data_IF_277545725779
#
_entry.id   IF_277545725779
#
_cell.length_a   1.000
_cell.length_b   1.000
_cell.length_c   1.000
_cell.angle_alpha   90.00
_cell.angle_beta   90.00
_cell.angle_gamma   90.00
#
_symmetry.space_group_name_H-M   'P 1'
#
loop_
_entity.id
_entity.type
_entity.pdbx_description
1 polymer ?
#
# COMPACT_ATOMS: atom_id res chain seq x y z
N UNK A 1 15.64 -15.74 -3.05
CA UNK A 1 15.28 -14.23 -3.00
C UNK A 1 14.10 -13.89 -1.93
N UNK A 2 14.98 -13.06 -1.07
CA UNK A 2 14.20 -12.47 -0.19
C UNK A 2 12.45 -12.51 -0.44
N UNK A 3 11.34 -13.04 0.08
CA UNK A 3 10.09 -12.16 -0.08
C UNK A 3 9.87 -11.26 0.66
N UNK A 4 9.70 -10.07 -0.04
CA UNK A 4 9.51 -8.55 0.46
C UNK A 4 8.07 -8.62 0.96
N UNK A 5 7.61 -8.38 1.75
CA UNK A 5 6.40 -8.26 2.11
C UNK A 5 5.32 -7.31 2.29
N UNK A 6 7.33 -6.22 1.77
CA UNK A 6 6.37 -4.48 2.57
C UNK A 6 6.07 -3.74 1.54
N UNK A 7 6.22 -4.55 0.41
CA UNK A 7 5.40 -3.84 -0.66
C UNK A 7 3.85 -4.13 -1.08
N UNK A 8 3.62 -5.06 -0.60
CA UNK A 8 2.32 -5.71 -0.70
C UNK A 8 1.85 -4.65 0.61
N UNK A 9 2.51 -4.91 1.66
CA UNK A 9 1.91 -4.06 3.02
C UNK A 9 1.11 -2.48 2.61
N UNK A 10 2.53 -1.71 2.11
CA UNK A 10 2.37 -0.84 2.00
C UNK A 10 0.90 0.01 0.86
N UNK A 11 0.63 -1.03 -0.26
CA UNK A 11 -0.55 -1.14 -1.24
C UNK A 11 -1.66 -1.02 -0.51
N UNK A 12 -1.80 -2.21 0.84
CA UNK A 12 -3.12 -2.42 1.42
C UNK A 12 -3.21 -1.38 2.05
N UNK A 13 -2.28 -0.98 2.73
CA UNK A 13 -2.35 0.35 3.37
C UNK A 13 -3.39 1.86 2.99
N UNK A 14 -2.75 1.52 1.48
CA UNK A 14 -3.62 2.37 0.78
C UNK A 14 -5.27 1.87 0.30
N UNK A 15 -5.32 0.47 0.19
CA UNK A 15 -6.62 -0.18 -0.09
C UNK A 15 -7.83 0.21 0.96
N UNK A 16 -6.81 -0.10 2.68
CA UNK A 16 -7.55 0.13 3.44
C UNK A 16 -8.01 1.64 3.67
N UNK A 17 -6.73 2.59 4.56
CA UNK A 17 -6.94 3.65 4.50
C UNK A 17 -7.28 4.70 4.16
N UNK A 18 -7.24 4.74 2.47
CA UNK A 18 -7.48 5.57 1.37
C UNK A 18 -6.12 6.24 0.84
N UNK A 19 -5.96 7.44 0.37
CA UNK A 19 -5.09 7.81 -0.62
C UNK A 19 -4.34 8.94 0.58
N UNK A 20 -4.98 9.61 1.00
CA UNK A 20 -4.71 10.61 2.18
C UNK A 20 -4.21 10.09 3.69
N UNK A 21 -4.90 9.35 4.17
CA UNK A 21 -4.33 8.53 5.24
C UNK A 21 -3.46 7.40 4.98
N UNK A 22 -3.32 6.89 3.98
CA UNK A 22 -2.54 5.69 3.74
C UNK A 22 -1.22 6.52 3.32
N UNK A 23 -1.09 7.28 2.06
CA UNK A 23 0.03 8.23 2.15
C UNK A 23 0.86 8.91 3.12
N UNK A 24 -0.52 9.83 4.21
CA UNK A 24 0.51 9.58 5.31
C UNK A 24 1.13 8.54 6.50
N UNK A 25 0.40 7.46 6.57
CA UNK A 25 1.59 6.43 7.13
C UNK A 25 2.59 6.32 6.24
N UNK A 26 2.54 5.85 5.09
CA UNK A 26 4.02 5.53 4.50
C UNK A 26 4.57 6.41 4.33
N UNK A 27 4.33 7.91 4.61
CA UNK A 27 5.05 8.60 4.59
C UNK A 27 6.10 8.56 6.00
N UNK A 28 5.05 8.64 6.93
CA UNK A 28 5.58 8.29 8.30
C UNK A 28 6.40 6.54 8.74
N UNK A 29 6.43 6.20 7.74
CA UNK A 29 7.01 4.82 8.08
C UNK A 29 8.40 4.81 7.26
N UNK A 30 8.61 5.59 5.87
CA UNK A 30 9.66 5.86 5.46
C UNK A 30 10.14 6.89 5.78
N UNK A 31 10.09 8.08 7.04
CA UNK A 31 10.32 9.19 7.77
C UNK A 31 11.63 8.37 9.05
N UNK A 32 10.23 7.14 9.37
CA UNK A 32 10.93 6.67 10.93
C UNK A 32 12.02 5.44 10.21
N UNK A 33 12.23 5.08 8.81
CA UNK A 33 13.33 4.27 8.29
C UNK A 33 14.15 4.81 8.20
N UNK A 34 14.17 6.18 7.30
CA UNK A 34 15.15 7.36 7.71
C UNK A 34 16.14 7.53 8.44
N UNK A 35 15.07 7.81 10.03
CA UNK A 35 16.01 8.09 10.92
C UNK A 35 16.83 7.22 11.74
N UNK A 36 16.68 5.50 11.07
CA UNK A 36 17.32 4.66 11.70
C UNK A 36 16.73 3.37 11.82
N UNK A 37 15.72 3.70 12.20
CA UNK A 37 14.51 2.59 12.65
C UNK A 37 14.90 1.31 11.96
N UNK A 38 14.82 -0.03 12.10
CA UNK A 38 15.07 -1.14 11.80
C UNK A 38 13.52 -1.51 10.76
N UNK A 39 12.94 -0.70 9.90
CA UNK A 39 11.08 -0.63 9.25
C UNK A 39 11.68 -1.42 8.23
N UNK A 40 12.70 -1.06 7.60
CA UNK A 40 12.77 -1.55 6.17
C UNK A 40 13.11 -3.52 5.85
N UNK A 41 13.03 -3.58 4.89
CA UNK A 41 13.03 -5.10 4.58
C UNK A 41 14.81 -5.80 4.71
N UNK A 42 14.47 -6.51 5.76
CA UNK A 42 16.20 -6.95 6.67
C UNK A 42 16.05 -6.17 7.83
N UNK A 43 15.19 -5.99 7.88
CA UNK A 43 15.52 -5.39 9.69
C UNK A 43 16.65 -3.99 9.59
N UNK A 44 16.39 -3.35 8.67
CA UNK A 44 17.51 -2.41 8.36
C UNK A 44 17.00 -0.56 8.22
N UNK A 45 17.71 0.30 8.45
CA UNK A 45 17.18 1.64 8.11
C UNK A 45 18.37 2.37 7.87
N UNK A 46 17.80 3.61 8.28
CA UNK A 46 18.82 4.61 7.85
C UNK A 46 18.81 4.90 6.59
N UNK A 47 18.94 6.54 6.30
CA UNK A 47 19.22 7.02 5.10
C UNK A 47 19.81 6.50 3.82
N UNK A 48 21.06 6.09 3.92
CA UNK A 48 21.84 5.00 3.26
C UNK A 48 20.99 4.22 1.99
N UNK A 49 19.44 3.68 2.86
CA UNK A 49 18.83 2.94 2.30
C UNK A 49 17.98 3.74 1.19
N UNK A 50 17.37 4.88 1.57
CA UNK A 50 16.94 5.63 0.84
C UNK A 50 17.83 6.15 -0.99
N UNK A 51 19.16 6.38 -0.09
CA UNK A 51 20.06 7.07 -1.45
C UNK A 51 20.47 5.49 -1.98
N UNK A 52 20.75 4.29 -1.36
CA UNK A 52 21.16 2.77 -2.36
C UNK A 52 20.25 2.64 -3.51
N UNK A 53 20.51 1.77 -3.95
CA UNK A 53 19.42 1.18 -5.36
C UNK A 53 18.47 0.92 -5.29
N UNK A 54 18.17 0.34 -4.04
CA UNK A 54 16.59 0.33 -3.48
C UNK A 54 15.64 1.42 -3.71
N UNK A 55 16.66 2.61 -3.00
CA UNK A 55 15.56 3.84 -2.39
C UNK A 55 14.78 4.03 -3.40
N UNK A 56 14.62 3.85 -5.27
CA UNK A 56 13.42 4.19 -5.91
C UNK A 56 12.35 3.59 -5.68
N UNK A 57 12.17 2.50 -5.05
CA UNK A 57 11.43 1.20 -4.15
C UNK A 57 10.68 2.21 -2.96
N UNK A 58 11.75 2.73 -2.34
CA UNK A 58 10.93 3.21 -1.36
C UNK A 58 10.15 5.12 -1.30
N UNK A 59 10.66 5.33 -2.61
CA UNK A 59 9.59 6.55 -2.77
C UNK A 59 8.56 6.06 -3.58
N UNK A 60 8.56 5.11 -4.42
CA UNK A 60 7.50 4.05 -5.20
C UNK A 60 6.85 4.12 -3.95
N UNK A 61 6.72 3.67 -3.09
CA UNK A 61 5.82 3.35 -1.80
C UNK A 61 4.83 4.30 -1.37
N UNK A 62 4.95 5.35 -1.43
CA UNK A 62 4.27 6.69 -0.91
C UNK A 62 3.23 7.23 -2.73
N UNK A 63 3.84 6.29 -3.45
CA UNK A 63 3.15 6.63 -4.89
C UNK A 63 1.93 5.64 -5.24
N UNK A 64 2.60 4.53 -4.91
CA UNK A 64 1.54 3.02 -4.99
C UNK A 64 0.41 3.31 -4.04
N UNK A 65 0.97 3.83 -2.73
CA UNK A 65 -0.18 3.73 -2.12
C UNK A 65 -1.12 5.02 -2.03
N UNK A 66 -1.01 6.23 -2.50
CA UNK A 66 -1.28 6.85 -3.50
C UNK A 66 -2.28 6.23 -4.72
N UNK A 67 -1.79 5.44 -5.20
CA UNK A 67 -2.74 5.17 -6.45
C UNK A 67 -3.68 3.72 -6.33
N UNK A 68 -3.53 3.28 -5.30
CA UNK A 68 -4.53 1.94 -4.76
C UNK A 68 -5.48 2.77 -3.88
N UNK A 69 -5.27 3.94 -3.38
CA UNK A 69 -6.42 4.39 -2.35
C UNK A 69 -7.26 5.56 -3.33
N UNK A 70 -6.76 6.18 -4.46
CA UNK A 70 -7.42 7.14 -4.88
C UNK A 70 -8.37 6.17 -5.81
N UNK A 71 -8.23 4.69 -6.29
CA UNK A 71 -9.32 3.93 -6.93
C UNK A 71 -9.73 3.26 -6.28
N UNK A 72 -9.20 2.60 -5.09
CA UNK A 72 -10.37 1.84 -4.02
C UNK A 72 -11.38 2.59 -3.11
N UNK A 73 -10.36 3.60 -2.78
CA UNK A 73 -11.21 4.85 -1.85
C UNK A 73 -11.61 4.37 -0.58
N UNK A 74 -11.77 5.26 0.42
CA UNK A 74 -11.60 4.76 2.07
C UNK A 74 -13.21 3.49 2.13
N UNK A 75 -13.14 2.63 2.42
CA UNK A 75 -14.34 1.76 2.94
C UNK A 75 -15.58 2.81 3.51
N UNK A 76 -16.81 2.26 3.15
CA UNK A 76 -17.96 3.25 3.03
C UNK A 76 -18.75 2.22 4.12
N UNK A 77 -19.92 2.43 5.04
CA UNK A 77 -20.74 1.84 5.36
C UNK A 77 -21.54 1.62 4.61
N UNK A 78 -22.06 0.36 4.44
CA UNK A 78 -23.08 -0.29 3.10
C UNK A 78 -22.92 -0.42 1.63
N UNK A 79 -21.79 0.44 1.35
CA UNK A 79 -20.91 0.18 0.09
C UNK A 79 -20.22 -0.95 0.03
N UNK A 80 -20.15 -1.94 -0.54
CA UNK A 80 -18.83 -2.85 -0.41
C UNK A 80 -18.82 -2.60 -2.09
N UNK A 81 -17.13 -2.41 -2.08
CA UNK A 81 -16.20 -2.14 -3.09
C UNK A 81 -16.22 -2.88 -4.23
N UNK A 82 -16.52 -3.39 -5.16
CA UNK A 82 -16.39 -4.27 -6.12
C UNK A 82 -14.83 -4.45 -6.20
N UNK A 83 -14.88 -5.97 -6.13
CA UNK A 83 -13.77 -7.09 -6.42
C UNK A 83 -13.02 -6.53 -7.74
N UNK A 84 -13.24 -6.06 -8.82
CA UNK A 84 -12.16 -5.80 -9.73
C UNK A 84 -11.73 -4.51 -9.49
N UNK A 85 -12.28 -3.22 -8.79
CA UNK A 85 -11.92 -2.29 -8.58
C UNK A 85 -10.46 -2.37 -6.94
N UNK A 86 -10.81 -3.26 -6.58
CA UNK A 86 -9.33 -3.94 -5.26
C UNK A 86 -8.14 -4.59 -6.39
N UNK A 87 -8.71 -5.47 -7.58
CA UNK A 87 -7.45 -5.75 -8.58
C UNK A 87 -7.15 -4.80 -9.21
N UNK A 88 -7.74 -4.00 -9.67
CA UNK A 88 -6.91 -2.85 -10.41
C UNK A 88 -6.13 -1.74 -9.44
N UNK A 89 -6.44 -1.66 -8.53
CA UNK A 89 -5.99 -0.31 -7.31
C UNK A 89 -4.94 -1.15 -6.95
N UNK A 90 -4.62 -2.88 -6.63
CA UNK A 90 -3.70 -3.32 -6.06
C UNK A 90 -2.27 -3.51 -7.66
N UNK A 91 -3.27 -3.64 -8.28
CA UNK A 91 -2.05 -3.67 -9.92
C UNK A 91 -1.55 -2.63 -10.34
N UNK A 92 -2.12 -1.78 -10.21
CA UNK A 92 -1.84 -0.14 -10.61
C UNK A 92 -0.92 0.27 -9.42
N UNK A 93 -1.09 -0.46 -7.90
CA UNK A 93 0.00 0.11 -7.07
C UNK A 93 0.97 -0.42 -7.33
N UNK A 94 1.32 -1.60 -7.96
CA UNK A 94 2.03 -2.35 -8.25
C UNK A 94 3.55 -1.87 -9.29
N UNK A 95 2.42 -1.25 -10.35
CA UNK A 95 3.01 -1.15 -11.40
C UNK A 95 3.81 0.61 -11.05
N UNK A 96 2.82 1.61 -10.34
CA UNK A 96 3.25 2.64 -10.12
C UNK A 96 4.59 2.53 -9.60
N UNK A 97 5.14 1.52 -7.73
CA UNK A 97 5.81 1.42 -7.45
C UNK A 97 7.01 1.22 -8.44
N UNK A 98 7.45 0.44 -9.48
CA UNK A 98 8.37 0.19 -10.10
C UNK A 98 8.69 1.26 -10.88
N UNK A 99 8.10 2.50 -11.14
CA UNK A 99 8.50 3.55 -12.54
C UNK A 99 9.90 3.83 -11.79
N UNK A 100 9.49 4.73 -10.47
CA UNK A 100 10.53 5.33 -9.19
C UNK A 100 11.96 4.17 -9.44
N UNK A 101 11.29 3.02 -8.96
CA UNK A 101 12.08 1.75 -8.48
C UNK A 101 13.15 1.94 -9.73
N UNK A 102 12.84 0.87 -10.94
CA UNK A 102 13.28 0.71 -11.83
C UNK A 102 14.61 2.76 -12.60
N UNK A 103 13.59 3.26 -12.36
CA UNK A 103 14.10 4.62 -12.56
C UNK A 103 15.63 5.10 -11.72
N UNK A 104 15.67 5.24 -10.31
CA UNK A 104 16.67 5.41 -9.63
C UNK A 104 17.57 4.18 -9.92
N UNK A 105 17.08 3.32 -9.73
CA UNK A 105 18.48 2.04 -10.13
C UNK A 105 19.52 2.08 -11.17
N UNK A 106 18.45 2.46 -12.15
CA UNK A 106 19.02 2.65 -13.62
C UNK A 106 20.44 3.63 -13.25
N UNK A 107 20.03 4.80 -12.54
CA UNK A 107 20.74 6.10 -12.59
C UNK A 107 21.93 5.64 -11.55
N UNK A 108 21.70 4.87 -10.05
CA UNK A 108 22.52 4.55 -9.01
C UNK A 108 23.82 3.37 -9.35
N UNK A 109 22.93 2.41 -10.41
CA UNK A 109 24.08 1.73 -10.89
C UNK A 109 24.57 1.59 -12.44
N UNK A 110 24.21 3.00 -12.65
CA UNK A 110 24.79 2.93 -14.11
C UNK A 110 24.72 1.69 -15.17
N UNK A 111 23.29 1.23 -15.38
CA UNK A 111 23.07 0.19 -15.95
C UNK A 111 21.56 0.21 -17.07
N UNK A 112 22.09 -0.58 -18.31
CA UNK A 112 20.91 -0.35 -19.12
C UNK A 112 19.54 -0.83 -18.73
N UNK A 113 18.22 -0.69 -19.19
CA UNK A 113 17.11 -0.56 -18.47
C UNK A 113 16.75 -2.10 -18.73
N UNK A 114 17.60 -3.27 -19.99
CA UNK A 114 17.14 -4.26 -19.96
C UNK A 114 17.69 -5.26 -18.91
N UNK A 115 18.98 -4.85 -18.54
CA UNK A 115 19.79 -5.53 -17.15
C UNK A 115 18.76 -5.25 -15.96
N UNK A 116 18.46 -3.89 -15.40
CA UNK A 116 17.96 -3.07 -14.89
C UNK A 116 16.47 -4.21 -14.66
N UNK A 117 15.98 -4.46 -15.63
CA UNK A 117 14.35 -5.05 -15.44
C UNK A 117 14.97 -6.95 -15.38
N UNK A 118 15.84 -7.09 -15.74
CA UNK A 118 15.88 -8.67 -15.62
C UNK A 118 16.53 -8.76 -14.04
N UNK A 119 17.40 -7.36 -13.52
CA UNK A 119 17.98 -7.80 -12.08
C UNK A 119 16.77 -7.18 -11.19
N UNK A 120 15.59 -6.55 -11.25
CA UNK A 120 14.71 -5.88 -10.39
C UNK A 120 13.30 -6.09 -10.07
N UNK A 121 13.12 -6.69 -11.54
CA UNK A 121 11.70 -6.71 -11.79
C UNK A 121 11.23 -8.35 -12.22
N UNK A 122 11.68 -8.65 -13.06
CA UNK A 122 11.73 -10.05 -13.61
C UNK A 122 11.85 -11.78 -12.62
N UNK A 123 12.60 -11.57 -11.54
CA UNK A 123 12.89 -12.47 -10.70
C UNK A 123 11.68 -12.32 -9.92
N UNK A 124 10.78 -10.65 -9.27
CA UNK A 124 9.94 -10.36 -8.30
C UNK A 124 8.49 -10.83 -9.08
N UNK A 125 8.61 -10.66 -10.41
CA UNK A 125 7.07 -10.99 -10.65
C UNK A 125 6.27 -12.11 -10.26
N UNK A 126 6.58 -13.54 -10.23
CA UNK A 126 6.01 -14.31 -9.44
C UNK A 126 5.51 -14.60 -8.21
N UNK A 127 6.38 -13.71 -7.35
CA UNK A 127 6.10 -13.12 -5.66
C UNK A 127 4.91 -12.42 -6.06
N UNK A 128 5.55 -11.15 -6.82
CA UNK A 128 4.89 -10.27 -6.41
C UNK A 128 2.81 -10.64 -6.99
N UNK A 129 2.73 -11.33 -8.29
CA UNK A 129 1.61 -12.01 -8.69
C UNK A 129 0.47 -12.58 -7.26
N UNK A 130 1.25 -13.87 -6.37
CA UNK A 130 1.25 -13.91 -5.21
C UNK A 130 0.44 -13.14 -4.41
N UNK A 131 1.44 -11.88 -3.98
CA UNK A 131 1.21 -10.83 -3.10
C UNK A 131 -0.42 -10.31 -3.72
N UNK A 132 -0.49 -9.80 -5.07
CA UNK A 132 -1.44 -8.89 -5.39
C UNK A 132 -3.12 -9.71 -5.11
N UNK A 133 -2.78 -11.42 -5.09
CA UNK A 133 -3.62 -12.29 -5.19
C UNK A 133 -4.25 -11.74 -3.43
N UNK A 134 -3.25 -12.19 -2.56
CA UNK A 134 -3.33 -12.42 -1.16
C UNK A 134 -3.86 -10.63 -0.46
N UNK A 135 -3.03 -9.58 -1.09
CA UNK A 135 -3.73 -8.01 -0.62
C UNK A 135 -4.89 -8.09 -1.21
N UNK A 136 -5.24 -8.36 -2.25
CA UNK A 136 -6.82 -8.11 -2.76
C UNK A 136 -7.81 -9.15 -1.76
N UNK A 137 -7.66 -10.48 -1.42
CA UNK A 137 -8.29 -10.92 -0.86
C UNK A 137 -8.39 -10.94 1.31
N UNK A 138 -7.27 -10.12 1.30
CA UNK A 138 -6.75 -9.57 3.08
C UNK A 138 -7.60 -8.41 2.65
N UNK A 139 -7.91 -7.44 2.07
CA UNK A 139 -8.34 -6.38 1.54
C UNK A 139 -10.15 -6.73 2.05
N UNK A 140 -10.46 -7.71 1.09
CA UNK A 140 -12.17 -7.35 1.27
C UNK A 140 -12.89 -7.97 2.58
N UNK A 141 -11.53 -8.66 3.29
CA UNK A 141 -12.04 -9.06 4.62
C UNK A 141 -11.95 -7.91 5.76
N UNK A 142 -10.69 -7.33 5.33
CA UNK A 142 -10.33 -6.05 6.30
C UNK A 142 -11.53 -5.08 6.30
N UNK A 143 -11.69 -4.85 5.06
CA UNK A 143 -12.40 -3.11 4.33
C UNK A 143 -14.00 -3.92 4.82
N UNK A 144 -14.39 -5.07 5.08
CA UNK A 144 -15.96 -5.31 5.53
C UNK A 144 -15.59 -4.97 7.58
N UNK A 145 -14.87 -5.71 7.69
CA UNK A 145 -14.28 -5.32 9.22
C UNK A 145 -13.97 -3.81 9.97
N UNK A 146 -13.61 -2.78 9.31
CA UNK A 146 -13.25 -2.22 9.50
C UNK A 146 -14.32 -1.18 9.23
N UNK A 147 -15.10 -1.43 8.20
CA UNK A 147 -16.65 -0.65 8.28
C UNK A 147 -17.44 -0.75 9.70
N UNK A 148 -17.25 -2.25 9.85
CA UNK A 148 -17.94 -2.37 11.10
C UNK A 148 -17.87 -2.21 12.34
N UNK A 149 -16.56 -1.72 12.46
CA UNK A 149 -16.33 -0.92 13.80
C UNK A 149 -16.12 0.55 13.99
N UNK A 150 -15.91 1.29 12.47
CA UNK A 150 -15.70 2.40 12.59
C UNK A 150 -17.22 3.19 12.55
N UNK A 151 -18.37 2.50 12.15
CA UNK A 151 -19.47 2.83 12.24
C UNK A 151 -20.56 2.35 13.27
N UNK A 152 -20.15 1.54 13.73
CA UNK A 152 -20.69 1.12 15.35
C UNK A 152 -21.14 1.94 16.02
N UNK A 153 -20.06 3.28 16.22
CA UNK A 153 -19.92 3.79 17.41
C UNK A 153 -21.52 5.39 16.85
N UNK A 154 -21.21 5.29 15.85
CA UNK A 154 -22.13 6.41 15.12
C UNK A 154 -24.04 5.89 14.83
N UNK A 155 -24.31 5.04 15.36
CA UNK A 155 -25.21 4.00 15.77
C UNK A 155 -25.84 3.99 17.30
N UNK A 156 -24.63 4.21 17.90
CA UNK A 156 -25.08 4.49 19.85
C UNK A 156 -25.38 6.41 19.86
N UNK A 157 -25.33 6.95 18.90
CA UNK A 157 -25.43 8.72 19.34
C UNK A 157 -26.41 9.25 18.55
N UNK A 158 -27.26 8.20 18.12
CA UNK A 158 -28.49 9.03 17.37
C UNK A 158 -29.84 8.22 19.07
N UNK A 159 -30.03 9.23 19.36
CA UNK A 159 -30.80 9.81 20.44
C UNK A 159 -31.95 8.82 19.97
N UNK A 160 -32.82 7.69 20.78
CA UNK A 160 -34.20 7.20 19.69
C UNK A 160 -35.21 8.48 20.14
N UNK A 161 -35.69 9.18 19.22
CA UNK A 161 -37.22 9.93 19.37
C UNK A 161 -37.98 9.01 20.16
N UNK A 162 -38.12 9.03 21.32
CA UNK A 162 -39.44 8.59 21.78
C UNK A 162 -40.54 9.43 21.65
N UNK A 163 -40.62 8.82 20.55
CA UNK A 163 -42.16 8.97 20.17
C UNK A 163 -43.12 8.43 20.62
N UNK A 164 -43.42 9.35 21.77
CA UNK A 164 -44.74 9.40 22.93
C UNK A 164 -45.92 9.65 22.26
N UNK A 165 -46.02 8.27 22.11
CA UNK A 165 -47.69 8.52 21.61
C UNK A 165 -48.80 8.86 22.72
N UNK A 166 -49.19 9.97 22.92
CA UNK A 166 -50.40 10.42 23.89
C UNK A 166 -51.27 9.97 22.87
#
# INVERSE_FOLDING_TARGET
IPIVLQNMLVVLTGLMLGPVWGVAATVLFLVAGALGLPVFSGGTGGIARLIGPTGGFLYGYALATLAAGLIAQRPRHRVKTPMWKLILATVLGFVVMYIPGVLHFMRVMDKPISQTMTLCVIPYIPGDAVKIVVAVLLSTKLRTAAASYIFKDESKDDPEEDVSND
#
